data_IF_785980410235
#
_entry.id   IF_785980410235
#
_cell.length_a   1.000
_cell.length_b   1.000
_cell.length_c   1.000
_cell.angle_alpha   90.00
_cell.angle_beta   90.00
_cell.angle_gamma   90.00
#
_symmetry.space_group_name_H-M   'P 1'
#
loop_
_entity.id
_entity.type
_entity.pdbx_description
1 polymer ?
#
# COMPACT_ATOMS: atom_id res chain seq x y z
N UNK A 1 -24.26 -26.85 4.98
CA UNK A 1 -24.63 -25.38 5.30
C UNK A 1 -23.76 -24.71 6.44
N UNK A 2 -23.75 -24.87 7.71
CA UNK A 2 -23.25 -24.52 8.75
C UNK A 2 -21.85 -24.32 8.84
N UNK A 3 -21.08 -25.68 8.07
CA UNK A 3 -19.36 -25.14 7.89
C UNK A 3 -19.15 -24.08 6.84
N UNK A 4 -20.17 -23.81 5.28
CA UNK A 4 -20.04 -22.70 4.42
C UNK A 4 -19.97 -21.39 5.01
N UNK A 5 -21.21 -21.44 5.69
CA UNK A 5 -21.31 -19.96 6.66
C UNK A 5 -20.22 -19.60 7.60
N UNK A 6 -19.47 -20.44 8.62
CA UNK A 6 -18.54 -20.26 9.16
C UNK A 6 -17.32 -19.43 8.27
N UNK A 7 -16.82 -20.64 7.14
CA UNK A 7 -15.41 -20.15 5.72
C UNK A 7 -16.25 -19.42 5.92
N UNK A 8 -17.01 -18.58 5.44
CA UNK A 8 -17.29 -17.47 4.63
C UNK A 8 -17.37 -16.13 5.88
N UNK A 9 -17.62 -16.49 6.77
CA UNK A 9 -17.61 -15.34 7.96
C UNK A 9 -15.92 -15.13 8.13
N UNK A 10 -15.43 -16.39 8.21
CA UNK A 10 -13.78 -16.19 8.62
C UNK A 10 -13.20 -15.33 7.69
N UNK A 11 -13.37 -15.83 6.33
CA UNK A 11 -12.66 -15.06 4.94
C UNK A 11 -13.07 -13.54 5.22
N UNK A 12 -14.46 -13.05 5.45
CA UNK A 12 -15.13 -11.66 5.61
C UNK A 12 -14.54 -11.03 7.11
N UNK A 13 -14.42 -11.47 7.74
CA UNK A 13 -13.77 -10.65 8.96
C UNK A 13 -12.28 -10.78 8.50
N UNK A 14 -11.24 -11.89 8.57
CA UNK A 14 -9.94 -11.68 7.68
C UNK A 14 -9.40 -10.64 7.19
N UNK A 15 -10.39 -10.61 5.90
CA UNK A 15 -10.65 -9.25 4.99
C UNK A 15 -10.88 -8.13 5.44
N UNK A 16 -11.47 -7.66 6.65
CA UNK A 16 -12.24 -6.80 7.33
C UNK A 16 -10.92 -5.87 8.26
N UNK A 17 -10.50 -6.94 9.13
CA UNK A 17 -9.44 -6.75 10.29
C UNK A 17 -8.04 -5.99 8.88
N UNK A 18 -7.58 -6.64 7.66
CA UNK A 18 -6.60 -6.63 6.91
C UNK A 18 -6.56 -5.23 6.44
N UNK A 19 -7.98 -4.92 5.81
CA UNK A 19 -8.07 -3.44 5.17
C UNK A 19 -8.01 -2.78 6.49
N UNK A 20 -8.96 -2.53 7.51
CA UNK A 20 -8.64 -2.13 8.72
C UNK A 20 -7.38 -1.62 9.50
N UNK A 21 -6.32 -2.92 9.44
CA UNK A 21 -5.25 -2.50 10.03
C UNK A 21 -4.27 -2.19 9.06
N UNK A 22 -4.56 -1.97 8.10
CA UNK A 22 -4.22 -1.21 6.57
C UNK A 22 -4.27 0.40 6.68
N UNK A 23 -5.13 0.62 6.37
CA UNK A 23 -6.03 2.19 7.11
C UNK A 23 -5.41 2.61 8.17
N UNK A 24 -5.66 1.79 9.30
CA UNK A 24 -4.73 2.56 10.51
C UNK A 24 -3.08 2.61 10.33
N UNK A 25 -2.54 2.22 9.89
CA UNK A 25 -1.09 2.06 9.23
C UNK A 25 -0.77 3.19 8.77
N UNK A 26 -1.43 3.18 7.49
CA UNK A 26 -1.56 4.36 6.44
C UNK A 26 -1.49 5.52 7.08
N UNK A 27 -2.39 5.58 7.94
CA UNK A 27 -2.61 7.22 9.12
C UNK A 27 -1.14 7.26 9.81
N UNK A 28 -1.01 6.26 10.61
CA UNK A 28 0.29 6.02 11.61
C UNK A 28 1.28 6.62 11.02
N UNK A 29 1.97 5.73 9.32
CA UNK A 29 3.12 6.57 9.02
C UNK A 29 2.92 8.05 7.97
N UNK A 30 1.79 8.30 7.71
CA UNK A 30 1.44 9.61 7.20
C UNK A 30 1.94 10.75 8.40
N UNK A 31 1.20 10.64 9.31
CA UNK A 31 1.32 11.33 10.60
C UNK A 31 3.01 11.43 10.98
N UNK A 32 3.61 10.08 11.29
CA UNK A 32 5.10 10.57 11.44
C UNK A 32 5.89 10.91 10.16
N UNK A 33 5.63 10.88 8.98
CA UNK A 33 6.10 11.38 7.86
C UNK A 33 5.92 12.83 7.94
N UNK A 34 4.85 13.63 8.34
CA UNK A 34 4.25 15.07 8.27
C UNK A 34 5.07 15.23 9.57
N UNK A 35 5.09 14.88 11.20
CA UNK A 35 5.66 14.95 12.23
C UNK A 35 7.81 15.38 11.46
N UNK A 36 8.01 14.35 10.50
CA UNK A 36 9.45 14.47 10.13
C UNK A 36 9.69 15.50 9.18
N UNK A 37 8.94 16.32 8.04
CA UNK A 37 9.19 17.11 7.54
C UNK A 37 9.18 18.24 8.69
N UNK A 38 8.39 18.65 9.38
CA UNK A 38 8.01 19.96 10.34
C UNK A 38 9.55 19.30 11.21
N UNK A 39 10.56 18.82 11.25
CA UNK A 39 11.72 18.89 12.24
C UNK A 39 11.32 18.24 13.40
N UNK A 40 9.59 17.60 13.89
CA UNK A 40 9.65 16.92 15.03
C UNK A 40 9.54 15.46 15.51
N UNK A 41 9.88 14.88 14.31
CA UNK A 41 10.03 13.58 14.30
C UNK A 41 11.50 13.39 14.11
N UNK A 42 11.10 11.85 14.33
CA UNK A 42 12.25 10.71 14.08
C UNK A 42 12.98 10.76 12.63
N UNK A 43 14.34 10.30 12.57
CA UNK A 43 14.49 10.21 10.44
C UNK A 43 13.55 9.47 10.28
N UNK A 44 12.93 9.77 9.13
CA UNK A 44 11.85 8.58 8.65
C UNK A 44 12.55 7.54 8.02
N UNK A 45 13.83 7.30 7.80
CA UNK A 45 14.67 6.26 6.90
C UNK A 45 14.43 4.58 8.25
N UNK A 46 13.96 5.15 9.54
CA UNK A 46 13.69 4.19 10.59
C UNK A 46 12.10 3.40 9.84
N UNK A 47 11.45 4.22 9.17
CA UNK A 47 10.26 3.44 8.43
C UNK A 47 10.06 3.32 7.27
N UNK A 48 11.16 3.09 6.11
CA UNK A 48 11.17 2.97 5.12
C UNK A 48 10.84 1.43 4.61
N UNK A 49 10.96 0.21 5.52
CA UNK A 49 10.32 -1.13 5.22
C UNK A 49 9.50 -1.34 5.59
N UNK A 50 8.54 -1.15 6.74
CA UNK A 50 7.07 -1.02 6.60
C UNK A 50 6.18 -0.61 5.80
N UNK A 51 6.58 0.69 5.72
CA UNK A 51 6.15 2.05 4.43
C UNK A 51 6.53 0.83 2.74
N UNK A 52 7.16 0.99 2.55
CA UNK A 52 7.05 0.37 1.64
C UNK A 52 6.28 -1.06 1.37
N UNK A 53 6.49 -2.34 2.71
CA UNK A 53 5.39 -3.21 2.64
C UNK A 53 3.98 -2.77 2.71
N UNK A 54 3.84 -1.76 3.26
CA UNK A 54 1.89 -1.12 3.36
C UNK A 54 1.79 -1.04 1.77
N UNK A 55 2.84 -0.05 0.71
CA UNK A 55 2.44 0.28 -0.05
C UNK A 55 2.48 -0.94 -1.67
N UNK A 56 3.04 -1.64 -1.19
CA UNK A 56 3.08 -2.84 -2.06
C UNK A 56 1.70 -3.84 -2.00
N UNK A 57 1.40 -3.77 -0.45
CA UNK A 57 -0.02 -4.09 0.01
C UNK A 57 -0.98 -3.57 -0.92
N UNK A 58 -1.04 -1.99 -0.38
CA UNK A 58 -1.44 -1.13 -1.31
C UNK A 58 -1.83 -1.48 -2.66
N UNK A 59 -1.09 -1.91 -3.39
CA UNK A 59 -0.86 -1.99 -4.75
C UNK A 59 -0.69 -0.54 -5.25
N UNK A 60 0.41 0.13 -4.87
CA UNK A 60 0.38 1.48 -5.00
C UNK A 60 1.71 1.52 -5.96
N UNK A 61 1.71 2.14 -6.91
CA UNK A 61 3.23 1.92 -8.05
C UNK A 61 4.30 3.04 -7.08
N UNK A 62 5.45 2.71 -7.82
CA UNK A 62 6.73 2.73 -7.31
C UNK A 62 6.79 3.90 -8.29
N UNK A 63 6.70 5.45 -7.63
CA UNK A 63 7.23 6.85 -8.36
C UNK A 63 8.45 6.69 -8.99
N UNK A 64 9.06 7.31 -9.75
CA UNK A 64 10.38 7.21 -10.25
C UNK A 64 10.56 9.15 -10.36
N UNK A 65 11.28 9.39 -9.59
CA UNK A 65 11.78 10.94 -10.04
C UNK A 65 13.14 11.15 -10.82
N UNK A 66 13.49 12.02 -11.51
CA UNK A 66 14.18 12.06 -12.45
C UNK A 66 15.58 13.05 -11.33
N UNK A 67 16.40 12.60 -10.93
CA UNK A 67 17.37 13.23 -10.38
C UNK A 67 18.80 14.00 -11.39
N UNK A 68 19.01 14.91 -11.30
CA UNK A 68 19.84 15.66 -12.35
C UNK A 68 21.28 15.66 -11.27
N UNK A 69 22.19 15.03 -11.52
CA UNK A 69 23.72 14.67 -10.71
C UNK A 69 24.96 15.60 -11.90
N UNK A 70 25.48 16.36 -11.55
CA UNK A 70 26.51 17.35 -12.64
C UNK A 70 27.27 15.99 -12.05
N UNK A 71 28.21 15.26 -13.41
CA UNK A 71 29.23 14.38 -13.09
C UNK A 71 30.75 15.28 -14.11
N UNK A 72 30.84 16.54 -13.78
CA UNK A 72 31.72 17.24 -14.21
C UNK A 72 31.56 18.15 -15.11
N UNK A 73 32.67 19.32 -15.88
CA UNK A 73 32.38 20.27 -16.69
C UNK A 73 31.54 20.29 -17.46
N UNK A 74 29.67 20.71 -17.76
CA UNK A 74 29.30 20.86 -18.01
C UNK A 74 28.23 19.56 -18.51
N UNK A 75 28.22 18.59 -18.23
CA UNK A 75 27.94 17.22 -18.12
C UNK A 75 26.93 16.96 -16.99
N UNK A 76 25.25 16.86 -17.69
CA UNK A 76 24.73 16.74 -16.32
C UNK A 76 24.26 15.47 -16.74
N UNK A 77 24.35 14.14 -15.61
CA UNK A 77 23.88 12.86 -15.41
C UNK A 77 21.95 12.97 -15.49
N UNK A 78 21.27 12.56 -15.86
CA UNK A 78 19.79 12.16 -15.38
C UNK A 78 20.00 10.76 -14.75
N UNK A 79 19.68 10.33 -13.42
CA UNK A 79 19.20 9.10 -13.36
C UNK A 79 17.57 9.13 -12.95
N UNK A 80 16.88 8.25 -12.95
CA UNK A 80 15.75 7.55 -12.39
C UNK A 80 15.77 7.04 -11.53
N UNK A 81 15.51 7.84 -10.07
CA UNK A 81 15.70 7.24 -8.96
C UNK A 81 14.26 7.30 -8.24
N UNK A 82 13.99 5.48 -7.76
CA UNK A 82 12.66 5.72 -6.99
C UNK A 82 12.30 6.16 -5.70
N UNK A 83 11.19 7.04 -5.54
CA UNK A 83 10.94 7.80 -4.66
C UNK A 83 11.16 6.86 -3.05
N UNK A 84 10.46 5.51 -3.24
CA UNK A 84 10.55 4.66 -1.70
C UNK A 84 12.12 4.11 -1.74
N UNK A 85 13.28 4.66 -2.40
CA UNK A 85 14.54 4.50 -1.63
C UNK A 85 15.32 6.02 -1.46
N UNK A 86 14.35 6.96 -1.92
CA UNK A 86 14.99 8.23 -0.78
C UNK A 86 13.87 8.93 -0.24
N UNK A 87 13.00 8.14 0.58
CA UNK A 87 11.69 8.54 1.16
C UNK A 87 12.09 9.53 2.72
N UNK A 88 13.47 9.31 3.04
CA UNK A 88 13.92 11.01 3.69
C UNK A 88 14.39 12.26 2.96
N UNK A 89 14.38 12.18 1.72
CA UNK A 89 15.13 13.37 1.25
C UNK A 89 13.35 14.32 0.64
N UNK A 90 13.77 15.90 1.53
CA UNK A 90 13.33 16.50 1.50
C UNK A 90 12.70 17.40 0.49
N UNK A 91 13.10 16.98 -0.74
CA UNK A 91 12.49 17.73 -2.04
C UNK A 91 11.16 17.69 -2.25
N UNK A 92 10.45 18.72 -2.68
CA UNK A 92 9.18 18.78 -2.88
C UNK A 92 8.62 18.42 -3.73
N UNK A 93 9.37 17.38 -4.78
CA UNK A 93 8.88 16.46 -5.43
C UNK A 93 8.76 15.23 -4.42
N UNK A 94 9.73 14.75 -4.14
CA UNK A 94 9.58 13.43 -3.20
C UNK A 94 8.49 13.40 -2.16
N UNK A 95 8.53 14.41 -1.53
CA UNK A 95 7.27 14.99 -0.68
C UNK A 95 6.15 14.61 -1.42
N UNK A 96 5.80 15.47 -2.35
CA UNK A 96 4.50 15.38 -3.17
C UNK A 96 4.33 13.77 -3.77
N UNK A 97 5.12 13.21 -3.71
CA UNK A 97 4.94 11.97 -4.69
C UNK A 97 4.74 10.79 -3.13
N UNK A 98 5.52 10.96 -2.47
CA UNK A 98 4.85 10.44 -1.14
C UNK A 98 3.83 10.82 -0.19
N UNK A 99 3.12 11.80 -0.27
CA UNK A 99 1.70 12.43 0.26
C UNK A 99 0.75 11.74 -0.71
N UNK A 100 0.74 11.79 -2.08
CA UNK A 100 0.07 10.96 -3.22
C UNK A 100 0.51 9.47 -2.98
N UNK A 101 1.07 8.60 -2.62
CA UNK A 101 1.27 7.42 -2.33
C UNK A 101 0.50 7.09 -1.40
N UNK A 102 0.66 7.76 0.07
CA UNK A 102 -0.19 7.84 1.02
C UNK A 102 -1.57 7.94 0.78
N UNK A 103 -2.08 9.09 0.19
CA UNK A 103 -3.53 8.91 -0.24
C UNK A 103 -3.80 7.51 -1.16
N UNK A 104 -3.48 7.32 -1.98
CA UNK A 104 -3.35 5.98 -2.67
C UNK A 104 -3.70 4.79 -1.86
N UNK A 105 -2.81 4.40 -1.13
CA UNK A 105 -2.88 3.30 0.06
C UNK A 105 -4.21 3.71 0.82
N UNK A 106 -4.50 4.61 1.25
CA UNK A 106 -5.52 4.81 2.36
C UNK A 106 -6.45 4.62 1.59
N UNK A 107 -7.18 5.21 0.42
CA UNK A 107 -8.12 5.33 -0.84
C UNK A 107 -8.51 3.69 -0.97
N UNK A 108 -7.19 2.78 -1.37
CA UNK A 108 -6.88 1.34 -1.65
C UNK A 108 -7.93 0.44 -0.55
N UNK A 109 -7.12 0.60 1.06
CA UNK A 109 -7.98 0.10 2.19
C UNK A 109 -9.54 0.60 2.52
N UNK A 110 -9.77 1.82 2.39
CA UNK A 110 -10.96 2.22 2.49
C UNK A 110 -12.59 2.07 1.51
N UNK A 111 -11.62 1.90 0.05
CA UNK A 111 -12.45 0.84 -0.59
C UNK A 111 -12.57 -0.88 -0.36
N UNK A 112 -11.40 -1.65 -0.25
CA UNK A 112 -11.95 -2.63 0.44
C UNK A 112 -12.41 -2.53 1.29
N UNK A 113 -12.80 -1.52 2.51
CA UNK A 113 -13.41 -1.76 3.71
C UNK A 113 -14.66 -2.06 3.16
N UNK A 114 -15.36 -0.83 2.32
CA UNK A 114 -16.43 -0.79 1.41
C UNK A 114 -17.01 -1.88 1.34
N UNK A 115 -16.12 -2.21 0.05
CA UNK A 115 -16.45 -3.56 -0.85
C UNK A 115 -17.17 -4.37 0.58
N UNK A 116 -16.36 -5.04 1.34
CA UNK A 116 -16.86 -5.82 2.26
C UNK A 116 -18.03 -5.62 2.72
N UNK A 117 -18.92 -4.69 2.83
CA UNK A 117 -20.25 -4.45 3.24
C UNK A 117 -20.93 -4.02 2.08
N UNK A 118 -20.58 -4.86 0.97
CA UNK A 118 -20.93 -4.76 -0.26
C UNK A 118 -21.89 -6.25 -0.53
N UNK A 119 -23.19 -5.98 -0.65
CA UNK A 119 -24.51 -7.51 -1.24
C UNK A 119 -23.25 -7.94 -2.83
N UNK A 120 -22.97 -6.95 -3.27
CA UNK A 120 -22.77 -7.76 -4.63
C UNK A 120 -21.09 -8.45 -4.73
N UNK A 121 -20.66 -7.87 -3.31
CA UNK A 121 -19.37 -8.79 -3.26
C UNK A 121 -19.43 -10.37 -2.60
N UNK A 122 -20.33 -9.90 -1.90
CA UNK A 122 -20.59 -11.57 -0.71
C UNK A 122 -21.17 -12.38 -1.77
N UNK A 123 -22.45 -11.69 -3.02
CA UNK A 123 -22.47 -12.64 -4.60
C UNK A 123 -21.08 -12.58 -4.83
N UNK A 124 -20.26 -12.23 -5.47
CA UNK A 124 -19.22 -12.92 -6.00
C UNK A 124 -18.22 -13.55 -5.15
N UNK A 125 -18.26 -13.28 -3.68
CA UNK A 125 -17.40 -14.34 -3.36
C UNK A 125 -18.36 -15.63 -2.86
N UNK A 126 -19.33 -15.85 -2.82
CA UNK A 126 -20.10 -17.15 -2.96
C UNK A 126 -19.91 -17.58 -4.27
N UNK A 127 -19.93 -17.05 -5.57
CA UNK A 127 -19.79 -18.04 -6.73
C UNK A 127 -18.11 -18.20 -6.86
N UNK A 128 -17.32 -17.38 -6.68
CA UNK A 128 -15.78 -17.36 -7.02
C UNK A 128 -14.84 -18.37 -5.48
N UNK A 129 -16.07 -18.59 -4.54
CA UNK A 129 -15.38 -18.97 -3.30
C UNK A 129 -14.88 -20.34 -3.79
N UNK A 130 -15.00 -21.34 -4.96
CA UNK A 130 -14.09 -22.51 -5.20
C UNK A 130 -13.24 -22.58 -5.78
N UNK A 131 -13.11 -21.31 -6.62
CA UNK A 131 -11.43 -20.98 -7.61
C UNK A 131 -10.83 -20.52 -6.74
N UNK A 132 -11.32 -19.59 -5.93
CA UNK A 132 -10.08 -18.97 -5.01
C UNK A 132 -9.88 -19.60 -3.74
N UNK A 133 -10.64 -21.19 -3.55
CA UNK A 133 -9.57 -22.08 -2.20
C UNK A 133 -8.68 -22.99 -3.10
N UNK A 134 -8.91 -23.22 -4.70
CA UNK A 134 -7.91 -23.79 -5.33
C UNK A 134 -6.99 -23.14 -5.59
N UNK A 135 -6.83 -21.65 -5.77
CA UNK A 135 -5.67 -20.36 -6.06
C UNK A 135 -5.07 -20.79 -4.62
N UNK A 136 -6.16 -20.43 -3.67
CA UNK A 136 -5.14 -20.74 -2.14
C UNK A 136 -4.53 -22.06 -1.88
N UNK A 137 -5.07 -22.74 -2.05
CA UNK A 137 -4.44 -24.93 -1.67
C UNK A 137 -3.50 -24.78 -2.95
N UNK A 138 -2.76 -23.88 -3.92
CA UNK A 138 -2.03 -23.83 -4.79
C UNK A 138 -2.28 -25.19 -6.12
N UNK A 139 -3.47 -25.69 -6.25
CA UNK A 139 -3.81 -26.08 -7.20
C UNK A 139 -4.65 -25.21 -8.29
N UNK A 140 -3.67 -24.95 -9.39
CA UNK A 140 -3.51 -24.27 -10.44
C UNK A 140 -4.33 -25.58 -11.26
N UNK A 141 -5.48 -24.92 -12.25
CA UNK A 141 -6.61 -25.62 -12.66
C UNK A 141 -5.96 -24.68 -14.38
N UNK A 142 -5.20 -25.84 -14.81
CA UNK A 142 -5.08 -25.61 -16.34
C UNK A 142 -5.95 -25.44 -16.89
#
# INVERSE_FOLDING_TARGET
MKYFLIVFAAILSYRVAFCLSGYLRTIYYEKKYNAYLTGKGEIFTLYSAPVRKLFKQAKVSTPLIALCEPVGFGKIRTANVSVFDNMANKRQDTVGHMMNSFAQARGYFRMGLLECFSPLYWIQMIFFLPSKLCEFLGVSSD
#
